data_IF_997316032876
#
_entry.id   IF_997316032876
#
_cell.length_a   1.000
_cell.length_b   1.000
_cell.length_c   1.000
_cell.angle_alpha   90.00
_cell.angle_beta   90.00
_cell.angle_gamma   90.00
#
_symmetry.space_group_name_H-M   'P 1'
#
loop_
_entity.id
_entity.type
_entity.pdbx_description
1 polymer ?
#
# COMPACT_ATOMS: atom_id res chain seq x y z
N UNK A 1 -40.51 18.58 38.36
CA UNK A 1 -39.51 19.77 38.12
C UNK A 1 -38.21 18.62 38.07
N UNK A 2 -37.90 18.56 36.68
CA UNK A 2 -36.26 17.66 36.13
C UNK A 2 -35.94 17.81 34.77
N UNK A 3 -36.33 18.89 34.16
CA UNK A 3 -36.32 19.23 32.55
C UNK A 3 -35.62 20.71 31.93
N UNK A 4 -34.95 20.78 32.09
CA UNK A 4 -34.30 22.13 31.86
C UNK A 4 -32.32 22.12 31.94
N UNK A 5 -31.89 20.53 31.48
CA UNK A 5 -30.17 21.02 31.69
C UNK A 5 -29.83 19.97 30.05
N UNK A 6 -30.22 20.67 28.49
CA UNK A 6 -29.48 19.96 27.73
C UNK A 6 -28.61 21.68 26.84
N UNK A 7 -27.82 21.49 26.60
CA UNK A 7 -27.69 23.42 25.41
C UNK A 7 -27.91 22.92 24.12
N UNK A 8 -28.95 23.73 23.79
CA UNK A 8 -29.30 23.95 22.45
C UNK A 8 -28.30 24.03 21.38
N UNK A 9 -27.67 22.98 20.84
CA UNK A 9 -26.76 23.00 20.27
C UNK A 9 -27.46 23.17 19.21
N UNK A 10 -26.47 24.06 17.65
CA UNK A 10 -26.99 24.10 16.90
C UNK A 10 -27.08 22.80 15.58
N UNK A 11 -27.97 22.09 15.06
CA UNK A 11 -27.52 21.47 14.56
C UNK A 11 -26.94 21.86 13.22
N UNK A 12 -26.47 21.21 12.73
CA UNK A 12 -25.23 21.51 11.53
C UNK A 12 -26.23 20.77 10.67
N UNK A 13 -26.28 21.49 9.40
CA UNK A 13 -27.24 20.75 8.72
C UNK A 13 -25.82 20.18 7.86
N UNK A 14 -26.43 18.64 8.21
CA UNK A 14 -25.54 17.49 7.06
C UNK A 14 -25.95 17.61 5.40
N UNK A 15 -25.08 18.00 4.96
CA UNK A 15 -24.90 18.18 3.23
C UNK A 15 -25.49 17.25 2.89
N UNK A 16 -26.51 17.89 1.52
CA UNK A 16 -27.27 17.09 0.63
C UNK A 16 -26.81 16.31 -0.25
N UNK A 17 -25.06 15.58 0.13
CA UNK A 17 -24.58 14.70 -0.93
C UNK A 17 -25.07 13.37 -0.28
N UNK A 18 -25.40 12.43 -1.24
CA UNK A 18 -25.83 11.32 -0.51
C UNK A 18 -24.34 10.61 -0.20
N UNK A 19 -23.97 9.44 1.26
CA UNK A 19 -23.01 9.27 1.69
C UNK A 19 -22.29 8.27 0.54
N UNK A 20 -22.86 7.82 -0.57
CA UNK A 20 -22.07 6.99 -1.54
C UNK A 20 -21.06 7.87 -2.69
N UNK A 21 -21.57 8.94 -2.57
CA UNK A 21 -20.76 10.09 -3.61
C UNK A 21 -19.14 10.18 -2.80
N UNK A 22 -19.13 10.35 -1.30
CA UNK A 22 -18.19 10.53 -0.54
C UNK A 22 -16.94 9.54 -0.99
N UNK A 23 -17.83 8.10 -0.52
CA UNK A 23 -16.46 7.03 -0.65
C UNK A 23 -16.26 6.84 -1.68
N UNK A 24 -16.99 7.11 -2.85
CA UNK A 24 -16.35 7.01 -4.21
C UNK A 24 -15.42 7.73 -4.21
N UNK A 25 -14.98 9.24 -4.24
CA UNK A 25 -13.91 9.62 -4.29
C UNK A 25 -12.65 9.22 -3.76
N UNK A 26 -13.00 8.96 -2.27
CA UNK A 26 -11.86 8.05 -1.21
C UNK A 26 -11.57 7.51 -1.86
N UNK A 27 -12.01 6.33 -2.39
CA UNK A 27 -11.77 4.77 -2.82
C UNK A 27 -10.92 5.27 -4.19
N UNK A 28 -11.38 6.09 -5.05
CA UNK A 28 -10.83 6.10 -6.22
C UNK A 28 -9.36 7.17 -6.02
N UNK A 29 -9.11 7.75 -4.93
CA UNK A 29 -8.02 8.40 -4.29
C UNK A 29 -7.03 7.40 -3.84
N UNK A 30 -7.54 6.65 -3.09
CA UNK A 30 -7.02 5.29 -2.28
C UNK A 30 -6.36 4.41 -3.57
N UNK A 31 -6.84 3.86 -4.43
CA UNK A 31 -6.74 3.05 -6.28
C UNK A 31 -5.73 4.01 -6.98
N UNK A 32 -5.93 5.13 -7.00
CA UNK A 32 -4.78 5.78 -7.79
C UNK A 32 -3.37 5.90 -7.14
N UNK A 33 -3.45 6.05 -5.70
CA UNK A 33 -2.24 6.24 -4.68
C UNK A 33 -1.80 4.36 -5.03
N UNK A 34 -2.51 3.99 -4.73
CA UNK A 34 -2.25 1.99 -4.85
C UNK A 34 -1.54 1.60 -6.00
N UNK A 35 -1.94 2.30 -7.78
CA UNK A 35 -1.68 2.56 -8.76
C UNK A 35 -0.55 2.99 -8.97
N UNK A 36 -0.09 4.03 -8.35
CA UNK A 36 1.40 5.13 -8.91
C UNK A 36 2.52 4.33 -9.61
N UNK A 37 2.88 4.68 -10.44
CA UNK A 37 4.02 4.45 -10.90
C UNK A 37 4.39 5.37 -11.45
N UNK A 38 6.02 5.57 -12.67
CA UNK A 38 6.46 7.00 -13.33
C UNK A 38 5.41 7.48 -13.82
N UNK A 39 4.38 7.13 -14.86
CA UNK A 39 3.93 6.98 -16.05
C UNK A 39 2.45 7.93 -15.48
N UNK A 40 1.72 7.54 -14.43
CA UNK A 40 0.52 7.99 -13.58
C UNK A 40 0.66 9.27 -12.36
N UNK A 41 1.80 9.75 -12.56
CA UNK A 41 2.34 10.38 -10.99
C UNK A 41 1.43 12.10 -11.23
N UNK A 42 1.76 12.36 -12.55
CA UNK A 42 1.32 13.85 -12.61
C UNK A 42 -0.43 13.53 -12.85
N UNK A 43 -0.64 12.60 -13.29
CA UNK A 43 -2.22 12.45 -13.55
C UNK A 43 -2.81 11.96 -11.84
N UNK A 44 -2.59 11.40 -11.68
CA UNK A 44 -2.45 11.37 -10.17
C UNK A 44 -2.79 12.50 -8.74
N UNK A 45 -1.81 13.06 -9.23
CA UNK A 45 -1.69 14.70 -8.76
C UNK A 45 -2.85 15.33 -9.02
N UNK A 46 -3.11 15.48 -10.39
CA UNK A 46 -3.95 16.01 -10.86
C UNK A 46 -5.56 15.53 -10.46
N UNK A 47 -5.76 14.35 -9.89
CA UNK A 47 -6.84 14.13 -10.08
C UNK A 47 -7.12 14.01 -8.35
N UNK A 48 -6.37 14.12 -7.30
CA UNK A 48 -6.23 14.13 -5.78
C UNK A 48 -6.41 15.38 -5.17
N UNK A 49 -5.83 16.29 -6.26
CA UNK A 49 -5.98 18.02 -5.95
C UNK A 49 -7.37 17.97 -6.17
N UNK A 50 -8.25 17.67 -7.80
CA UNK A 50 -9.49 18.05 -8.04
C UNK A 50 -10.28 17.14 -6.69
N UNK A 51 -10.04 16.02 -6.21
CA UNK A 51 -11.00 15.41 -5.09
C UNK A 51 -10.91 16.71 -4.21
N UNK A 52 -9.76 16.96 -3.28
CA UNK A 52 -9.26 18.17 -2.30
C UNK A 52 -10.30 19.23 -2.82
N UNK A 53 -10.32 19.56 -3.82
CA UNK A 53 -10.97 20.83 -4.20
C UNK A 53 -12.43 21.11 -3.86
N UNK A 54 -12.66 20.18 -5.03
CA UNK A 54 -14.16 19.92 -5.49
C UNK A 54 -15.15 19.10 -4.69
N UNK A 55 -13.97 17.95 -3.68
CA UNK A 55 -15.13 17.28 -3.22
C UNK A 55 -15.00 17.11 -2.10
N UNK A 56 -14.10 18.33 -1.43
CA UNK A 56 -13.91 18.22 -0.05
C UNK A 56 -13.13 17.21 0.86
N UNK A 57 -12.30 16.47 0.17
CA UNK A 57 -11.51 15.59 0.64
C UNK A 57 -10.36 16.17 1.58
N UNK A 58 -9.98 15.85 2.54
CA UNK A 58 -9.27 16.46 3.38
C UNK A 58 -7.96 16.32 2.76
N UNK A 59 -7.08 16.99 2.97
CA UNK A 59 -5.49 16.86 2.20
C UNK A 59 -4.39 16.12 2.73
N UNK A 60 -5.03 16.07 4.78
CA UNK A 60 -4.71 15.62 5.65
C UNK A 60 -4.93 13.97 5.56
N UNK A 61 -5.88 13.42 4.61
CA UNK A 61 -6.33 11.95 4.14
C UNK A 61 -5.78 11.41 3.05
N UNK A 62 -5.45 12.31 2.38
CA UNK A 62 -4.43 12.08 0.77
C UNK A 62 -3.18 11.60 1.43
N UNK A 63 -2.42 12.75 2.16
CA UNK A 63 -1.14 12.26 2.80
C UNK A 63 -0.88 10.99 3.66
N UNK A 64 -2.23 10.65 4.64
CA UNK A 64 -1.71 9.62 5.99
C UNK A 64 -2.27 8.39 4.51
N UNK A 65 -3.07 8.25 3.25
CA UNK A 65 -3.00 7.39 2.23
C UNK A 65 -2.03 6.80 1.77
N UNK A 66 -1.04 7.76 0.95
CA UNK A 66 0.71 8.20 0.57
C UNK A 66 1.31 7.37 2.00
N UNK A 67 1.32 8.13 3.12
CA UNK A 67 2.05 7.42 3.95
C UNK A 67 2.08 6.22 4.40
N UNK A 68 0.50 5.35 4.23
CA UNK A 68 0.52 3.63 4.07
C UNK A 68 0.82 2.92 3.33
N UNK A 69 0.55 3.70 2.14
CA UNK A 69 1.11 2.86 0.86
C UNK A 69 2.85 2.85 0.67
N UNK A 70 3.60 4.13 1.26
CA UNK A 70 4.38 3.46 1.41
C UNK A 70 5.17 2.60 2.59
N UNK A 71 4.66 2.00 3.18
CA UNK A 71 4.76 1.20 3.97
C UNK A 71 4.97 -0.65 2.88
N UNK A 72 3.77 -0.56 2.18
CA UNK A 72 3.37 -1.50 1.38
C UNK A 72 4.39 -2.11 0.24
N UNK A 73 4.73 -0.78 -0.43
CA UNK A 73 5.28 -0.35 -1.74
C UNK A 73 6.84 0.11 -1.21
N UNK A 74 7.66 -0.40 -0.49
CA UNK A 74 8.79 0.41 -0.27
C UNK A 74 9.98 0.41 -1.30
N UNK A 75 9.76 -0.28 -2.32
CA UNK A 75 10.34 0.16 -3.65
C UNK A 75 10.09 1.35 -4.69
N UNK A 76 8.79 1.74 -4.25
CA UNK A 76 8.00 2.78 -4.97
C UNK A 76 8.42 4.21 -3.92
N UNK A 77 9.23 4.28 -3.06
CA UNK A 77 9.21 5.14 -2.19
C UNK A 77 9.59 6.50 -2.35
N UNK A 78 10.16 6.40 -3.82
CA UNK A 78 10.74 8.03 -4.69
C UNK A 78 9.29 8.61 -4.79
N UNK A 79 8.58 7.59 -6.09
CA UNK A 79 7.18 8.59 -6.17
C UNK A 79 6.35 8.61 -4.95
N UNK A 80 6.40 7.88 -4.08
CA UNK A 80 5.06 8.53 -2.70
C UNK A 80 6.03 9.96 -2.36
N UNK A 81 7.13 10.08 -2.25
CA UNK A 81 7.97 11.19 -1.70
C UNK A 81 7.25 12.44 -3.01
N UNK A 82 7.37 12.19 -3.96
CA UNK A 82 7.21 12.78 -5.30
C UNK A 82 5.54 13.66 -5.21
N UNK A 83 4.95 12.71 -5.11
CA UNK A 83 3.61 13.22 -4.76
C UNK A 83 3.14 13.79 -3.37
N UNK A 84 3.64 13.06 -2.40
CA UNK A 84 3.35 13.54 -1.65
C UNK A 84 3.52 15.06 -1.11
N UNK A 85 5.55 15.04 -1.55
CA UNK A 85 5.95 16.73 -1.74
C UNK A 85 5.24 17.51 -2.39
N UNK A 86 4.29 16.89 -3.68
CA UNK A 86 3.69 18.28 -4.29
C UNK A 86 2.15 18.16 -3.88
N UNK A 87 1.92 17.29 -3.15
CA UNK A 87 0.74 17.76 -2.59
C UNK A 87 0.92 18.99 -1.37
N UNK A 88 1.59 18.24 -0.59
CA UNK A 88 2.22 19.49 0.39
C UNK A 88 2.34 20.64 0.39
N UNK A 89 2.92 20.97 -0.53
CA UNK A 89 3.17 22.31 -1.14
C UNK A 89 2.20 22.93 -1.73
N UNK A 90 1.32 22.24 -2.51
CA UNK A 90 0.55 23.09 -3.30
C UNK A 90 -0.76 23.13 -2.23
N UNK A 91 -0.89 23.03 -1.06
CA UNK A 91 -2.13 23.14 -0.31
C UNK A 91 -1.37 23.55 1.18
N UNK A 92 -0.16 24.01 0.77
CA UNK A 92 1.03 24.68 2.23
C UNK A 92 0.33 23.46 3.38
N UNK A 93 0.59 22.24 3.15
CA UNK A 93 0.12 21.35 4.60
C UNK A 93 1.73 20.99 4.87
N UNK A 94 2.06 21.17 6.00
CA UNK A 94 3.27 20.03 6.93
C UNK A 94 2.84 18.97 7.72
N UNK A 95 2.57 18.02 7.21
CA UNK A 95 2.43 16.67 7.96
C UNK A 95 3.14 15.84 7.94
N UNK A 96 3.98 15.31 9.67
CA UNK A 96 5.12 14.61 9.49
C UNK A 96 4.44 12.87 8.76
N UNK A 97 5.12 11.89 8.06
CA UNK A 97 4.40 10.62 8.10
C UNK A 97 4.96 10.28 9.43
N UNK A 98 4.38 8.77 9.18
CA UNK A 98 5.11 7.88 10.76
C UNK A 98 6.14 6.91 9.80
N UNK A 99 5.84 6.49 8.42
CA UNK A 99 7.10 5.85 7.24
C UNK A 99 8.67 7.50 8.05
N UNK A 100 9.30 6.73 8.56
CA UNK A 100 10.57 6.97 8.74
C UNK A 100 11.50 7.36 7.44
N UNK A 101 11.39 6.70 6.55
CA UNK A 101 11.71 6.30 4.91
C UNK A 101 11.32 7.63 4.31
N UNK A 102 10.00 7.54 4.32
CA UNK A 102 9.52 8.71 3.71
C UNK A 102 9.66 10.15 4.51
N UNK A 103 9.72 10.37 5.36
CA UNK A 103 9.87 11.69 6.26
C UNK A 103 11.27 11.97 5.87
N UNK A 104 12.34 11.14 5.87
CA UNK A 104 13.73 11.54 5.81
C UNK A 104 14.11 12.27 4.14
N UNK A 105 13.07 11.36 3.24
CA UNK A 105 13.49 11.76 1.87
C UNK A 105 12.95 13.31 1.62
N UNK A 106 11.27 13.04 2.19
CA UNK A 106 10.84 14.36 2.28
C UNK A 106 11.52 15.44 3.18
N UNK A 107 12.26 15.25 4.12
CA UNK A 107 13.46 16.39 4.73
C UNK A 107 14.67 16.80 3.54
N UNK A 108 15.20 15.62 2.79
CA UNK A 108 16.20 15.94 2.04
C UNK A 108 15.53 16.89 0.35
N UNK A 109 14.25 16.71 0.67
CA UNK A 109 13.34 17.82 -0.57
C UNK A 109 13.57 19.02 -0.06
N UNK A 110 13.65 19.43 1.55
CA UNK A 110 13.31 20.92 2.09
C UNK A 110 12.15 20.69 3.05
N UNK A 111 10.68 19.82 2.87
CA UNK A 111 10.45 19.67 3.86
C UNK A 111 10.47 19.72 5.43
N UNK A 112 10.70 20.61 6.35
CA UNK A 112 11.14 20.97 7.79
C UNK A 112 10.13 20.25 8.81
N UNK A 113 10.58 19.31 9.92
CA UNK A 113 9.23 18.57 10.49
C UNK A 113 10.16 18.75 11.77
N UNK A 114 9.19 19.21 13.11
CA UNK A 114 9.57 19.43 14.47
C UNK A 114 10.54 18.35 15.03
N UNK A 115 11.82 18.67 15.55
CA UNK A 115 12.37 17.62 16.02
C UNK A 115 12.74 16.08 15.17
N UNK A 116 12.75 16.62 14.00
CA UNK A 116 13.24 15.82 13.06
C UNK A 116 14.66 16.03 12.53
N UNK A 117 16.01 14.60 12.93
CA UNK A 117 16.82 14.55 11.93
C UNK A 117 17.06 13.66 10.98
N UNK A 118 17.37 13.55 10.14
CA UNK A 118 17.54 12.00 9.46
C UNK A 118 18.88 11.80 10.15
N UNK A 119 18.59 9.91 10.23
CA UNK A 119 19.80 9.23 10.60
C UNK A 119 20.04 8.30 9.41
N UNK A 120 19.36 8.14 8.62
CA UNK A 120 19.58 7.09 7.43
C UNK A 120 20.11 8.10 6.24
N UNK A 121 20.54 7.69 5.20
CA UNK A 121 21.26 8.59 3.68
C UNK A 121 20.51 8.60 3.05
N UNK A 122 20.01 9.13 2.13
CA UNK A 122 19.33 9.61 0.82
C UNK A 122 19.49 7.84 0.12
N UNK A 123 20.33 7.66 -0.21
CA UNK A 123 21.10 6.10 -1.24
C UNK A 123 20.10 5.40 -0.58
N UNK A 124 20.46 4.98 0.83
CA UNK A 124 20.16 3.62 1.47
C UNK A 124 18.86 3.15 1.38
N UNK A 125 17.86 4.82 1.84
CA UNK A 125 16.29 4.86 1.15
C UNK A 125 16.55 4.68 0.31
N UNK A 126 16.36 4.97 -0.96
CA UNK A 126 16.27 4.69 -2.47
C UNK A 126 17.16 3.45 -2.83
N UNK A 127 17.51 2.60 -1.96
CA UNK A 127 17.89 1.38 -2.45
C UNK A 127 17.57 0.43 -1.77
N UNK A 128 16.41 -0.72 -1.96
CA UNK A 128 16.30 -1.33 -0.82
C UNK A 128 17.69 -2.61 -0.26
N UNK A 129 18.05 -2.69 -1.49
CA UNK A 129 19.78 -3.91 -0.96
C UNK A 129 20.92 -2.97 -1.25
N UNK A 130 22.34 -2.86 -0.81
CA UNK A 130 23.03 -2.61 -1.27
C UNK A 130 23.25 -2.70 -3.11
N UNK A 131 23.74 -1.48 -3.57
CA UNK A 131 23.75 -1.99 -5.24
C UNK A 131 24.75 -3.30 -5.56
N UNK A 132 25.82 -3.50 -4.99
CA UNK A 132 26.64 -4.75 -5.00
C UNK A 132 26.44 -6.09 -4.87
N UNK A 133 24.75 -6.28 -4.15
CA UNK A 133 24.05 -7.57 -4.21
C UNK A 133 22.94 -7.66 -4.97
N UNK A 134 23.25 -9.29 -5.02
CA UNK A 134 22.23 -9.24 -6.24
C UNK A 134 20.72 -9.26 -6.37
N UNK A 135 20.23 -9.00 -4.95
CA UNK A 135 18.64 -8.84 -4.71
C UNK A 135 19.01 -7.39 -4.91
N UNK A 136 19.94 -6.39 -5.14
CA UNK A 136 19.31 -5.39 -5.84
C UNK A 136 18.73 -5.64 -7.15
N UNK A 137 19.59 -6.06 -7.98
CA UNK A 137 19.06 -6.34 -9.24
C UNK A 137 17.84 -7.11 -9.38
N UNK A 138 17.45 -8.31 -8.52
CA UNK A 138 16.42 -8.71 -8.32
C UNK A 138 15.05 -7.26 -7.78
N UNK A 139 15.23 -6.89 -7.04
CA UNK A 139 14.38 -5.79 -6.53
C UNK A 139 13.92 -5.31 -7.76
N UNK A 140 14.76 -4.50 -8.63
CA UNK A 140 14.45 -3.94 -9.72
C UNK A 140 13.90 -4.75 -10.74
N UNK A 141 14.07 -5.95 -10.61
CA UNK A 141 13.72 -7.16 -12.18
C UNK A 141 14.56 -6.67 -13.12
N UNK A 142 16.17 -6.50 -12.94
CA UNK A 142 17.32 -6.50 -13.70
C UNK A 142 18.09 -7.80 -14.31
N UNK A 143 17.11 -8.24 -15.21
CA UNK A 143 17.31 -9.83 -15.29
C UNK A 143 19.21 -9.94 -16.09
N UNK A 144 19.40 -8.80 -16.89
CA UNK A 144 20.25 -9.32 -17.67
C UNK A 144 21.72 -8.44 -16.66
N UNK A 145 21.40 -7.39 -16.25
CA UNK A 145 22.56 -6.98 -15.80
C UNK A 145 22.57 -8.10 -14.29
N UNK A 146 21.68 -8.79 -13.50
CA UNK A 146 21.97 -9.96 -12.80
C UNK A 146 22.88 -11.01 -13.25
N UNK A 147 22.54 -11.51 -14.67
CA UNK A 147 23.21 -12.46 -15.07
C UNK A 147 24.51 -12.46 -15.53
N UNK A 148 24.80 -10.98 -15.82
CA UNK A 148 26.28 -10.19 -16.25
C UNK A 148 27.23 -10.60 -14.74
N UNK A 149 26.32 -9.70 -13.92
CA UNK A 149 27.20 -9.69 -12.49
C UNK A 149 26.95 -10.73 -11.59
N UNK A 150 26.48 -11.89 -11.89
CA UNK A 150 26.38 -12.87 -10.83
C UNK A 150 26.07 -14.34 -11.68
N UNK A 151 27.10 -14.30 -12.56
CA UNK A 151 26.42 -15.91 -13.31
C UNK A 151 26.60 -16.79 -12.70
N UNK A 152 26.65 -17.33 -11.92
CA UNK A 152 26.81 -18.62 -10.89
C UNK A 152 26.04 -18.08 -9.66
N UNK A 153 25.01 -17.71 -9.61
CA UNK A 153 24.42 -16.75 -8.52
C UNK A 153 23.46 -18.24 -7.74
N UNK A 154 23.91 -18.54 -6.53
CA UNK A 154 23.08 -19.55 -5.32
C UNK A 154 21.54 -18.75 -4.89
N UNK A 155 20.92 -19.68 -6.01
CA UNK A 155 18.94 -19.56 -5.96
C UNK A 155 18.61 -19.47 -4.56
N UNK A 156 19.05 -21.00 -4.13
CA UNK A 156 18.44 -21.21 -2.88
C UNK A 156 19.35 -21.05 -1.38
N UNK A 157 20.17 -20.05 -1.85
CA UNK A 157 20.93 -18.92 -0.11
C UNK A 157 20.38 -18.16 0.06
N UNK A 158 20.45 -18.00 1.31
CA UNK A 158 19.70 -16.45 2.06
C UNK A 158 20.59 -15.96 2.21
N UNK A 159 20.48 -14.86 1.44
CA UNK A 159 20.55 -13.29 1.76
C UNK A 159 20.19 -12.31 2.23
N UNK A 160 20.38 -11.67 3.40
CA UNK A 160 19.56 -11.13 4.37
C UNK A 160 18.30 -11.75 4.36
N UNK A 161 18.76 -13.09 5.05
CA UNK A 161 17.45 -13.82 5.57
C UNK A 161 16.29 -14.32 4.28
N UNK A 162 16.36 -13.86 3.19
CA UNK A 162 15.49 -14.30 2.16
C UNK A 162 16.34 -14.78 1.01
N UNK A 163 15.61 -15.91 0.29
CA UNK A 163 16.60 -16.23 -1.13
C UNK A 163 16.29 -15.27 -1.99
N UNK A 164 17.48 -15.40 -3.12
CA UNK A 164 17.17 -14.61 -4.47
C UNK A 164 16.14 -15.48 -4.98
N UNK A 165 15.20 -16.16 -5.45
CA UNK A 165 14.00 -16.84 -5.83
C UNK A 165 12.75 -15.93 -4.39
N UNK A 166 12.81 -16.52 -3.86
CA UNK A 166 11.83 -15.77 -2.68
C UNK A 166 11.59 -13.91 -2.50
N UNK A 167 13.03 -13.27 -3.08
CA UNK A 167 12.80 -11.99 -3.40
C UNK A 167 12.08 -11.77 -4.67
N UNK A 168 12.92 -12.59 -5.90
CA UNK A 168 12.07 -12.47 -7.17
C UNK A 168 10.21 -12.16 -7.00
N UNK A 169 10.08 -13.27 -6.55
CA UNK A 169 8.47 -13.70 -5.77
C UNK A 169 8.27 -12.27 -5.02
N UNK A 170 8.34 -11.91 -3.81
CA UNK A 170 7.97 -10.79 -3.37
C UNK A 170 7.34 -9.10 -3.19
N UNK A 171 8.73 -9.40 -4.53
CA UNK A 171 8.83 -7.98 -5.37
C UNK A 171 8.47 -8.06 -6.71
N UNK A 172 7.88 -9.05 -6.86
CA UNK A 172 6.84 -8.88 -8.19
C UNK A 172 7.99 -9.26 -9.68
N UNK A 173 9.19 -9.22 -9.02
CA UNK A 173 10.08 -9.48 -10.26
C UNK A 173 10.08 -10.16 -11.07
N UNK A 174 9.08 -10.19 -12.43
CA UNK A 174 9.15 -11.05 -13.59
C UNK A 174 10.20 -12.08 -14.30
N UNK A 175 10.80 -10.98 -14.88
CA UNK A 175 11.84 -11.53 -15.91
C UNK A 175 12.95 -12.22 -14.80
N UNK A 176 13.17 -11.71 -13.51
CA UNK A 176 14.15 -12.43 -12.36
C UNK A 176 13.60 -13.89 -11.87
N UNK A 177 12.51 -13.50 -11.55
CA UNK A 177 11.68 -14.80 -11.63
C UNK A 177 11.93 -15.98 -11.86
N UNK A 178 11.27 -15.79 -13.32
CA UNK A 178 11.69 -16.99 -14.90
C UNK A 178 13.05 -16.86 -15.08
N UNK A 179 14.10 -16.22 -14.89
CA UNK A 179 15.21 -16.70 -14.81
C UNK A 179 15.47 -17.93 -14.02
N UNK A 180 15.26 -17.38 -12.61
CA UNK A 180 15.16 -18.39 -11.27
C UNK A 180 14.82 -19.91 -11.60
N UNK A 181 13.51 -19.87 -12.28
CA UNK A 181 12.80 -21.07 -12.31
C UNK A 181 13.51 -22.07 -12.96
N UNK A 182 13.61 -21.46 -14.20
CA UNK A 182 14.74 -21.93 -15.62
C UNK A 182 16.10 -22.57 -14.70
N UNK A 183 16.64 -21.88 -14.04
CA UNK A 183 18.00 -22.44 -13.16
C UNK A 183 17.59 -23.68 -12.09
N UNK A 184 16.15 -23.81 -12.13
CA UNK A 184 15.20 -25.02 -11.40
C UNK A 184 15.29 -24.72 -10.14
N UNK A 185 15.21 -23.53 -9.58
CA UNK A 185 14.74 -22.90 -8.47
C UNK A 185 13.54 -23.28 -7.40
N UNK A 186 13.39 -23.46 -6.59
CA UNK A 186 12.53 -24.31 -5.33
C UNK A 186 11.99 -23.21 -4.49
N UNK A 187 10.25 -23.39 -4.67
CA UNK A 187 9.72 -22.91 -3.71
C UNK A 187 9.99 -22.83 -2.43
N UNK A 188 10.20 -21.94 -1.61
CA UNK A 188 9.96 -22.21 0.18
C UNK A 188 8.38 -22.28 0.72
N UNK A 189 8.53 -22.20 2.19
CA UNK A 189 7.44 -22.40 2.89
C UNK A 189 6.66 -20.85 3.13
N UNK A 190 7.87 -19.73 2.67
CA UNK A 190 7.27 -18.19 2.73
C UNK A 190 7.11 -18.13 1.49
N UNK A 191 7.33 -18.99 0.62
CA UNK A 191 7.11 -18.14 -1.38
C UNK A 191 5.41 -17.75 -1.44
N UNK A 192 4.63 -18.60 -0.45
CA UNK A 192 3.11 -18.16 -1.37
C UNK A 192 2.99 -16.68 -0.53
N UNK A 193 3.14 -16.64 0.70
CA UNK A 193 2.91 -15.30 1.46
C UNK A 193 3.56 -13.99 0.46
N UNK A 194 5.26 -14.41 0.12
CA UNK A 194 5.52 -13.49 -0.05
C UNK A 194 5.10 -13.22 -2.31
N UNK A 195 4.57 -14.36 -2.76
CA UNK A 195 3.61 -14.12 -3.91
C UNK A 195 2.42 -12.90 -3.60
N UNK A 196 1.58 -13.30 -2.35
CA UNK A 196 0.69 -12.41 -2.12
C UNK A 196 1.20 -10.62 -1.92
N UNK A 197 1.99 -10.76 -0.89
CA UNK A 197 2.82 -9.48 -0.96
C UNK A 197 3.11 -8.91 -1.89
N UNK A 198 3.66 -9.04 -3.04
CA UNK A 198 4.46 -8.95 -4.14
C UNK A 198 3.15 -8.51 -5.38
N UNK A 199 2.02 -9.12 -5.01
CA UNK A 199 0.63 -8.78 -5.97
C UNK A 199 0.94 -8.44 -7.44
N UNK A 200 2.00 -9.85 -7.72
CA UNK A 200 2.41 -9.60 -9.56
C UNK A 200 1.53 -11.29 -9.46
N UNK A 201 0.20 -10.84 -10.44
CA UNK A 201 -0.85 -11.97 -10.58
C UNK A 201 -0.17 -13.12 -11.95
N UNK A 202 0.63 -13.08 -12.17
CA UNK A 202 1.29 -13.92 -13.14
C UNK A 202 2.06 -14.84 -12.42
N UNK A 203 3.37 -14.27 -11.49
CA UNK A 203 3.61 -15.25 -10.71
C UNK A 203 2.39 -15.86 -9.61
N UNK A 204 1.52 -15.71 -9.15
CA UNK A 204 0.91 -15.65 -8.37
C UNK A 204 0.14 -16.79 -8.61
N UNK A 205 -0.51 -16.71 -10.49
CA UNK A 205 -1.51 -17.99 -10.93
C UNK A 205 0.00 -18.66 -11.39
N UNK A 206 1.22 -18.88 -12.09
CA UNK A 206 2.41 -19.87 -11.94
C UNK A 206 2.21 -20.55 -10.81
N UNK A 207 2.51 -19.73 -9.89
CA UNK A 207 2.87 -20.84 -8.28
C UNK A 207 1.58 -21.76 -7.87
N UNK A 208 0.04 -21.73 -8.23
CA UNK A 208 -1.04 -22.44 -8.90
C UNK A 208 -1.05 -23.45 -9.25
N UNK A 209 -0.40 -22.95 -10.72
CA UNK A 209 -0.11 -24.17 -11.54
C UNK A 209 0.95 -25.29 -11.50
N UNK A 210 1.73 -24.80 -10.44
CA UNK A 210 2.90 -25.58 -9.94
C UNK A 210 2.94 -25.91 -8.35
N UNK A 211 1.41 -26.38 -8.40
CA UNK A 211 0.65 -26.95 -7.04
C UNK A 211 0.71 -26.17 -5.75
N UNK A 212 1.02 -24.72 -5.29
CA UNK A 212 1.40 -24.12 -4.00
C UNK A 212 0.11 -23.79 -3.62
N UNK A 213 -0.45 -24.18 -2.14
CA UNK A 213 -1.33 -23.84 -1.86
C UNK A 213 -1.39 -22.42 -1.29
N UNK A 214 -2.51 -21.59 -1.27
CA UNK A 214 -2.56 -20.55 -0.43
C UNK A 214 -3.82 -20.25 0.45
N UNK A 215 -4.00 -21.42 1.03
CA UNK A 215 -4.60 -21.93 2.47
C UNK A 215 -4.59 -20.74 3.43
N UNK A 216 -5.54 -19.71 3.61
CA UNK A 216 -5.69 -19.13 4.95
C UNK A 216 -4.68 -18.07 5.19
N UNK A 217 -4.72 -17.07 3.46
CA UNK A 217 -4.11 -15.98 3.13
C UNK A 217 -4.77 -14.97 2.69
N UNK A 218 -6.20 -15.20 2.48
CA UNK A 218 -6.73 -13.86 2.17
C UNK A 218 -6.98 -12.27 3.18
N UNK A 219 -6.31 -12.84 3.94
CA UNK A 219 -6.04 -11.19 5.07
C UNK A 219 -4.65 -10.88 5.06
N UNK A 220 -3.88 -11.32 4.10
CA UNK A 220 -2.76 -11.19 3.60
C UNK A 220 -2.97 -10.23 2.13
N UNK A 221 -3.73 -11.08 1.67
CA UNK A 221 -3.77 -10.04 0.11
C UNK A 221 -4.83 -8.54 0.73
N UNK A 222 -5.73 -8.45 1.78
CA UNK A 222 -6.29 -7.56 2.36
C UNK A 222 -5.19 -6.52 2.77
N UNK A 223 -4.07 -7.09 3.92
CA UNK A 223 -3.02 -6.08 3.88
C UNK A 223 -2.33 -5.28 3.44
N UNK A 224 -2.07 -6.13 2.36
CA UNK A 224 -0.99 -5.78 1.40
C UNK A 224 -2.09 -5.15 -0.40
N UNK A 225 -3.52 -4.73 -0.21
CA UNK A 225 -4.49 -3.92 -0.93
C UNK A 225 -4.50 -5.09 -2.45
N UNK A 226 -4.10 -6.22 -2.33
CA UNK A 226 -4.20 -6.78 -3.81
C UNK A 226 -5.52 -7.64 -3.67
N UNK A 227 -6.41 -6.73 -4.01
CA UNK A 227 -7.68 -7.26 -4.27
C UNK A 227 -8.38 -8.36 -5.15
N UNK A 228 -7.80 -8.69 -6.31
CA UNK A 228 -8.08 -9.43 -7.13
C UNK A 228 -7.30 -10.31 -6.94
N UNK A 229 -6.24 -10.62 -5.86
CA UNK A 229 -5.96 -11.79 -5.29
C UNK A 229 -6.98 -12.15 -4.10
N UNK A 230 -7.05 -11.73 -3.14
CA UNK A 230 -8.40 -11.84 -2.43
C UNK A 230 -9.37 -12.08 -2.84
N UNK A 231 -9.92 -11.87 -3.95
CA UNK A 231 -11.24 -12.39 -4.65
C UNK A 231 -10.84 -13.61 -5.32
N UNK A 232 -9.56 -14.10 -5.93
CA UNK A 232 -9.23 -15.64 -6.60
C UNK A 232 -9.42 -16.43 -5.13
N UNK A 233 -8.47 -15.80 -4.04
CA UNK A 233 -8.44 -16.86 -2.72
C UNK A 233 -10.07 -17.29 -2.52
N UNK A 234 -10.43 -16.18 -1.95
CA UNK A 234 -11.67 -16.51 -1.51
C UNK A 234 -13.09 -17.46 -2.73
N UNK A 235 -12.99 -17.13 -3.97
CA UNK A 235 -13.37 -17.62 -4.81
C UNK A 235 -13.23 -19.34 -5.20
N UNK A 236 -11.78 -19.76 -5.02
CA UNK A 236 -11.08 -20.89 -5.46
C UNK A 236 -11.15 -21.64 -3.78
N UNK A 237 -10.04 -20.74 -2.69
CA UNK A 237 -10.49 -21.82 -1.54
C UNK A 237 -11.85 -21.28 -0.22
N UNK A 238 -12.69 -20.32 -0.77
CA UNK A 238 -13.31 -21.00 0.32
C UNK A 238 -13.34 -19.91 1.07
N UNK A 239 -12.37 -19.25 1.22
CA UNK A 239 -11.79 -18.31 2.40
C UNK A 239 -12.54 -17.04 2.93
N UNK A 240 -13.11 -16.61 4.20
CA UNK A 240 -13.48 -15.71 4.61
C UNK A 240 -12.91 -14.97 5.57
N UNK A 241 -12.65 -13.30 5.56
CA UNK A 241 -11.97 -12.47 5.96
C UNK A 241 -12.06 -12.68 7.43
N UNK A 242 -11.30 -12.73 8.26
CA UNK A 242 -11.20 -12.43 9.37
C UNK A 242 -11.97 -10.55 9.88
N UNK A 243 -12.55 -10.19 10.82
CA UNK A 243 -13.93 -9.39 10.92
C UNK A 243 -12.80 -8.37 10.66
N UNK A 244 -14.13 -7.02 9.89
CA UNK A 244 -13.86 -5.74 9.18
C UNK A 244 -13.01 -4.64 10.34
N UNK A 245 -12.48 -5.29 11.63
CA UNK A 245 -12.15 -4.35 12.52
C UNK A 245 -10.39 -3.72 12.25
N UNK A 246 -9.84 -4.69 11.91
CA UNK A 246 -8.50 -4.25 11.39
C UNK A 246 -8.24 -3.45 10.59
N UNK A 247 -8.81 -3.42 9.70
CA UNK A 247 -8.91 -2.71 8.36
C UNK A 247 -9.41 -1.26 8.48
N UNK A 248 -9.63 -1.18 8.91
CA UNK A 248 -10.59 0.17 9.55
C UNK A 248 -9.64 1.12 10.20
N UNK A 249 -8.51 0.59 11.27
CA UNK A 249 -7.87 0.81 11.87
C UNK A 249 -6.43 2.08 10.81
N UNK A 250 -6.12 1.32 9.82
CA UNK A 250 -5.41 1.47 8.65
C UNK A 250 -6.06 2.91 7.79
N UNK A 251 -7.18 3.26 7.65
CA UNK A 251 -7.79 4.48 6.67
C UNK A 251 -8.14 3.53 5.42
N UNK A 252 -8.31 2.21 5.44
CA UNK A 252 -8.57 1.41 4.45
C UNK A 252 -9.87 1.19 3.26
N UNK A 253 -10.03 2.48 3.18
CA UNK A 253 -11.91 2.75 2.62
C UNK A 253 -11.98 1.56 1.38
N UNK A 254 -10.95 1.52 1.07
CA UNK A 254 -10.68 -0.03 -0.65
C UNK A 254 -10.92 -1.33 0.31
N UNK A 255 -10.58 -1.24 0.97
CA UNK A 255 -10.36 -2.86 2.01
C UNK A 255 -12.22 -2.58 2.49
N UNK A 256 -12.60 -1.91 3.29
CA UNK A 256 -13.81 -1.67 3.73
C UNK A 256 -14.63 -1.82 2.75
N UNK A 257 -14.77 -0.94 1.40
CA UNK A 257 -15.69 -1.09 0.30
C UNK A 257 -15.85 -2.21 -0.34
N UNK A 258 -14.85 -3.27 -0.40
CA UNK A 258 -14.30 -4.01 -0.35
C UNK A 258 -15.51 -5.33 -0.22
N UNK A 259 -14.99 -4.84 1.52
CA UNK A 259 -15.65 -6.29 2.46
C UNK A 259 -16.96 -6.00 2.58
N UNK A 260 -17.36 -4.86 1.99
CA UNK A 260 -18.67 -4.37 2.28
C UNK A 260 -18.88 -5.04 0.86
N UNK A 261 -19.06 -5.18 -0.10
CA UNK A 261 -19.26 -5.62 -1.20
C UNK A 261 -19.67 -7.14 -1.37
N UNK A 262 -18.61 -7.67 -0.57
CA UNK A 262 -18.18 -9.15 -0.39
C UNK A 262 -18.50 -9.78 1.16
N UNK A 263 -19.71 -9.26 1.85
CA UNK A 263 -20.51 -9.88 2.87
C UNK A 263 -19.78 -9.92 4.11
N UNK A 264 -18.57 -8.41 4.05
CA UNK A 264 -17.81 -8.88 5.61
C UNK A 264 -18.62 -8.36 6.49
N UNK A 265 -18.41 -9.22 7.75
CA UNK A 265 -19.20 -8.25 8.65
C UNK A 265 -18.71 -6.86 9.25
N UNK A 266 -19.72 -6.31 9.22
CA UNK A 266 -19.19 -4.62 10.26
C UNK A 266 -19.49 -5.11 11.46
N UNK A 267 -18.53 -4.51 12.06
CA UNK A 267 -18.17 -4.59 13.31
C UNK A 267 -19.12 -3.37 13.87
N UNK A 268 -19.80 -3.38 14.99
CA UNK A 268 -20.14 -1.84 15.65
C UNK A 268 -19.05 -0.39 15.80
N UNK A 269 -17.54 -0.65 15.66
CA UNK A 269 -16.77 -0.15 15.76
C UNK A 269 -16.66 0.72 14.74
N UNK A 270 -16.91 0.29 13.20
CA UNK A 270 -17.54 0.90 12.06
C UNK A 270 -17.83 2.00 12.23
N UNK A 271 -19.57 2.35 13.21
CA UNK A 271 -20.66 3.64 12.93
C UNK A 271 -19.51 4.65 13.49
N UNK A 272 -18.50 4.71 14.41
CA UNK A 272 -17.35 4.97 15.17
C UNK A 272 -16.67 6.11 14.14
N UNK A 273 -15.66 5.46 13.63
CA UNK A 273 -15.04 5.97 12.33
C UNK A 273 -15.73 6.62 11.09
N UNK A 274 -17.09 6.12 10.64
CA UNK A 274 -17.60 6.73 9.88
C UNK A 274 -18.10 8.49 10.73
N UNK A 275 -18.37 8.48 12.06
CA UNK A 275 -18.48 9.87 13.04
C UNK A 275 -17.55 10.50 12.93
N UNK A 276 -16.25 10.09 13.19
CA UNK A 276 -15.30 10.88 13.44
C UNK A 276 -14.99 11.89 12.08
N UNK A 277 -15.13 11.42 10.84
CA UNK A 277 -14.47 11.85 9.48
C UNK A 277 -15.82 12.52 9.48
N UNK A 278 -16.96 12.70 10.32
CA UNK A 278 -17.75 14.39 9.66
C UNK A 278 -17.85 15.06 10.94
N UNK A 279 -16.90 14.26 12.16
CA UNK A 279 -16.70 16.02 13.19
C UNK A 279 -16.12 17.11 13.05
N UNK A 280 -14.96 16.42 12.53
CA UNK A 280 -14.10 17.29 11.79
C UNK A 280 -13.90 18.54 10.72
N UNK A 281 -15.78 18.69 10.67
CA UNK A 281 -15.79 19.12 8.96
C UNK A 281 -16.77 20.86 10.09
#
# INVERSE_FOLDING_TARGET
>A
MLSSWLPKGKMVRVSDKTPTEEINYHNRASKMINELNSDNIFIAFSEITNFIKKYKMSVQYALSLIDSFSHIRPNDIKLFTELYFKLSNYFSCIIKPKNEKLTTLLHYKGLKFENFEPKINEEEILNIYPTESPLYYIVWDKVDELKSNFPNIEIDQKINEITPFDCAIKYGSKLCFNFMKSLGAKYTDESAKYAIQGGNKDIFMQMIEDGKSFDNMINIALDYHNYEIADYIKSKYGQTFDSNAESMDAGNDDINSFLLANGGKINEIYIIFLFISIIDL
#
